data_IF_283267003926
#
_entry.id   IF_283267003926
#
_cell.length_a   1.000
_cell.length_b   1.000
_cell.length_c   1.000
_cell.angle_alpha   90.00
_cell.angle_beta   90.00
_cell.angle_gamma   90.00
#
_symmetry.space_group_name_H-M   'P 1'
#
loop_
_entity.id
_entity.type
_entity.pdbx_description
1 polymer ?
#
# COMPACT_ATOMS: atom_id res chain seq x y z
N UNK A 1 -0.99 16.39 25.45
CA UNK A 1 -0.27 15.10 25.51
C UNK A 1 -1.00 14.24 24.03
N UNK A 2 -0.33 13.98 23.35
CA UNK A 2 -0.76 13.19 21.96
C UNK A 2 -0.42 11.72 22.87
N UNK A 3 -1.42 10.56 23.08
CA UNK A 3 -1.43 9.31 23.38
C UNK A 3 -0.73 9.01 22.14
N UNK A 4 0.24 8.35 21.98
CA UNK A 4 1.03 7.83 21.08
C UNK A 4 0.61 6.11 21.34
N UNK A 5 -0.79 6.06 20.68
CA UNK A 5 -1.20 4.45 20.66
C UNK A 5 0.08 3.82 20.16
N UNK A 6 0.53 2.93 21.29
CA UNK A 6 1.31 2.01 21.09
C UNK A 6 0.44 1.32 20.38
N UNK A 7 1.22 0.00 19.58
CA UNK A 7 0.36 -0.86 18.89
C UNK A 7 0.32 -1.90 20.15
N UNK A 8 -0.32 -2.76 19.89
CA UNK A 8 -0.44 -4.54 20.95
C UNK A 8 0.32 -5.26 20.73
N UNK A 9 0.35 -6.52 21.29
CA UNK A 9 1.68 -7.29 20.95
C UNK A 9 1.27 -8.57 19.87
N UNK A 10 -0.47 -8.32 19.43
CA UNK A 10 -1.37 -9.23 18.74
C UNK A 10 -0.72 -8.28 17.74
N UNK A 11 -1.11 -7.21 17.63
CA UNK A 11 -0.39 -5.76 16.58
C UNK A 11 0.18 -6.03 15.71
N UNK A 12 1.29 -6.04 16.71
CA UNK A 12 2.87 -6.19 16.46
C UNK A 12 2.97 -7.62 15.97
N UNK A 13 2.51 -8.25 16.20
CA UNK A 13 2.59 -9.81 15.40
C UNK A 13 1.98 -10.23 14.38
N UNK A 14 0.80 -9.58 14.45
CA UNK A 14 0.23 -9.55 12.90
C UNK A 14 0.85 -9.00 12.18
N UNK A 15 1.85 -7.49 12.52
CA UNK A 15 2.83 -6.77 11.28
C UNK A 15 3.88 -8.23 10.68
N UNK A 16 4.53 -8.91 11.85
CA UNK A 16 5.58 -9.56 11.30
C UNK A 16 5.02 -10.85 10.42
N UNK A 17 4.13 -11.59 11.03
CA UNK A 17 3.62 -12.24 9.91
C UNK A 17 2.73 -11.80 8.41
N UNK A 18 2.39 -10.98 8.63
CA UNK A 18 2.30 -10.05 7.15
C UNK A 18 3.46 -9.70 6.44
N UNK A 19 4.63 -9.26 7.25
CA UNK A 19 5.99 -8.71 6.36
C UNK A 19 6.73 -10.68 5.84
N UNK A 20 6.19 -11.64 6.59
CA UNK A 20 6.50 -12.95 6.50
C UNK A 20 6.21 -13.22 4.85
N UNK A 21 4.90 -12.71 4.53
CA UNK A 21 4.48 -12.92 3.33
C UNK A 21 5.21 -12.69 2.27
N UNK A 22 5.86 -11.73 2.26
CA UNK A 22 6.47 -11.04 1.65
C UNK A 22 8.11 -11.41 0.80
N UNK A 23 8.48 -11.49 -0.32
CA UNK A 23 9.60 -11.64 -0.88
C UNK A 23 11.13 -11.66 0.23
N UNK A 24 10.94 -10.09 0.86
CA UNK A 24 11.88 -9.49 1.28
C UNK A 24 12.02 -9.56 3.04
N UNK A 25 11.42 -10.49 3.27
CA UNK A 25 11.23 -10.69 4.70
C UNK A 25 12.86 -11.43 5.27
N UNK A 26 13.18 -10.76 6.38
CA UNK A 26 14.92 -11.08 7.51
C UNK A 26 14.13 -12.17 8.70
N UNK A 27 14.69 -12.66 8.74
CA UNK A 27 14.16 -13.73 10.19
C UNK A 27 14.76 -12.62 11.27
N UNK A 28 15.82 -12.28 10.97
CA UNK A 28 15.93 -11.08 12.45
C UNK A 28 14.96 -10.05 12.65
N UNK A 29 14.04 -10.00 11.48
CA UNK A 29 12.69 -9.28 12.32
C UNK A 29 11.77 -9.80 13.64
N UNK A 30 12.33 -11.07 13.55
CA UNK A 30 11.45 -11.95 14.75
C UNK A 30 12.41 -11.49 16.09
N UNK A 31 13.84 -11.41 16.18
CA UNK A 31 14.50 -10.49 17.14
C UNK A 31 13.91 -9.51 17.29
N UNK A 32 13.94 -8.14 16.70
CA UNK A 32 13.38 -7.17 16.49
C UNK A 32 11.81 -6.77 17.06
N UNK A 33 11.01 -7.68 17.05
CA UNK A 33 9.81 -8.12 17.66
C UNK A 33 9.57 -8.71 18.65
N UNK A 34 10.96 -9.47 19.21
CA UNK A 34 11.00 -9.86 20.61
C UNK A 34 11.35 -8.46 21.96
N UNK A 35 12.23 -8.10 21.19
CA UNK A 35 13.03 -6.82 21.66
C UNK A 35 11.75 -5.95 22.17
N UNK A 36 10.79 -5.42 21.01
CA UNK A 36 10.01 -4.32 20.57
C UNK A 36 8.72 -5.44 22.11
N UNK A 37 8.36 -6.50 21.97
CA UNK A 37 6.77 -7.19 22.98
C UNK A 37 7.86 -7.11 24.54
N UNK A 38 9.29 -6.89 24.56
CA UNK A 38 9.54 -7.23 26.19
C UNK A 38 10.00 -5.39 26.44
N UNK A 39 10.14 -4.87 25.13
CA UNK A 39 9.75 -3.53 25.86
C UNK A 39 8.14 -3.12 26.48
N UNK A 40 7.51 -3.63 26.32
CA UNK A 40 5.96 -3.53 26.96
C UNK A 40 6.00 -4.15 27.49
N UNK A 41 6.96 -4.58 28.51
CA UNK A 41 6.64 -5.17 29.31
C UNK A 41 6.26 -6.76 29.35
N UNK A 42 6.18 -7.04 28.56
CA UNK A 42 5.73 -8.94 28.03
C UNK A 42 6.72 -9.79 27.99
N UNK A 43 6.84 -10.64 29.17
CA UNK A 43 8.02 -12.33 29.30
C UNK A 43 7.55 -13.22 29.14
N UNK A 44 8.24 -13.92 28.74
CA UNK A 44 8.25 -15.58 28.41
C UNK A 44 9.82 -15.82 28.01
N UNK A 45 10.05 -17.30 28.14
CA UNK A 45 11.44 -17.84 28.42
C UNK A 45 11.65 -17.97 27.06
N UNK A 46 10.70 -17.93 25.81
CA UNK A 46 11.13 -18.70 24.77
C UNK A 46 11.19 -16.86 23.59
N UNK A 47 11.09 -15.94 24.67
CA UNK A 47 10.63 -14.65 24.20
C UNK A 47 12.24 -13.69 24.68
N UNK A 48 12.83 -14.31 25.63
CA UNK A 48 13.89 -13.69 26.04
C UNK A 48 15.50 -14.05 25.17
N UNK A 49 15.12 -15.89 24.91
CA UNK A 49 15.85 -16.68 24.13
C UNK A 49 16.00 -16.11 22.71
N UNK A 50 14.81 -15.70 22.37
CA UNK A 50 14.87 -15.59 20.66
C UNK A 50 15.26 -14.06 20.63
N UNK A 51 14.97 -12.92 21.61
CA UNK A 51 15.80 -11.62 21.84
C UNK A 51 17.49 -11.89 21.44
N UNK A 52 18.11 -13.11 22.11
CA UNK A 52 19.32 -12.94 21.85
C UNK A 52 20.08 -13.89 20.35
N UNK A 53 19.16 -14.36 19.40
CA UNK A 53 19.36 -14.82 18.64
C UNK A 53 19.65 -14.29 17.18
N UNK A 54 20.62 -12.91 17.73
CA UNK A 54 20.95 -12.24 16.43
C UNK A 54 21.88 -13.25 15.46
N UNK A 55 22.63 -13.68 15.42
CA UNK A 55 23.71 -14.37 15.15
C UNK A 55 23.59 -16.36 14.59
N UNK A 56 21.88 -16.40 14.81
CA UNK A 56 21.71 -17.52 14.35
C UNK A 56 20.88 -17.87 13.43
N UNK A 57 20.79 -19.50 13.08
CA UNK A 57 20.33 -19.74 11.85
C UNK A 57 18.41 -19.14 11.80
N UNK A 58 17.74 -19.05 10.91
CA UNK A 58 16.40 -18.71 10.63
C UNK A 58 15.53 -19.52 10.95
N UNK A 59 16.17 -20.74 11.31
CA UNK A 59 14.90 -22.35 11.83
C UNK A 59 14.75 -21.90 13.30
N UNK A 60 16.04 -21.66 14.18
CA UNK A 60 16.15 -21.32 15.23
C UNK A 60 15.28 -20.13 15.60
N UNK A 61 15.11 -18.86 15.24
CA UNK A 61 14.64 -17.83 15.05
C UNK A 61 13.44 -17.99 15.27
N UNK A 62 12.46 -18.84 14.34
CA UNK A 62 11.42 -19.36 13.79
C UNK A 62 10.67 -20.06 14.86
N UNK A 63 11.22 -20.94 15.10
CA UNK A 63 11.13 -21.49 16.20
C UNK A 63 10.82 -21.07 17.64
N UNK A 64 11.45 -20.42 17.86
CA UNK A 64 11.68 -19.34 19.40
C UNK A 64 10.19 -18.09 18.93
N UNK A 65 10.29 -17.95 17.68
CA UNK A 65 9.33 -16.99 17.08
C UNK A 65 7.53 -17.72 18.12
N UNK A 66 7.35 -18.85 17.34
CA UNK A 66 5.94 -19.52 17.28
C UNK A 66 5.87 -19.85 18.55
N UNK A 67 7.22 -20.60 19.56
CA UNK A 67 6.87 -20.91 20.73
C UNK A 67 6.67 -19.45 21.58
N UNK A 68 7.19 -18.26 21.51
CA UNK A 68 6.43 -17.10 21.78
C UNK A 68 5.69 -16.42 21.76
N UNK A 69 4.72 -16.98 20.78
CA UNK A 69 3.49 -16.68 19.96
C UNK A 69 2.52 -17.00 21.10
N UNK A 70 2.97 -19.04 21.20
CA UNK A 70 2.06 -20.00 22.24
C UNK A 70 2.26 -19.64 24.04
N UNK A 71 3.05 -18.92 24.30
CA UNK A 71 3.50 -18.61 25.69
C UNK A 71 2.66 -17.37 25.59
N UNK A 72 2.82 -16.25 24.91
CA UNK A 72 2.15 -15.44 25.17
C UNK A 72 0.51 -15.07 24.74
N UNK A 73 -0.20 -16.66 24.32
CA UNK A 73 -1.30 -16.73 23.72
C UNK A 73 -1.77 -15.85 22.75
N UNK A 74 -1.11 -15.33 22.13
CA UNK A 74 -1.40 -14.81 20.76
C UNK A 74 -2.26 -15.11 19.82
N UNK A 75 -3.35 -14.37 19.41
CA UNK A 75 -3.92 -15.03 18.49
C UNK A 75 -3.82 -15.02 17.04
N UNK A 76 -3.38 -16.05 16.34
CA UNK A 76 -2.65 -15.56 14.59
C UNK A 76 -3.89 -15.92 13.79
N UNK A 77 -5.06 -15.91 14.59
CA UNK A 77 -6.39 -16.31 13.25
C UNK A 77 -6.33 -15.33 12.42
N UNK A 78 -6.00 -15.11 11.35
CA UNK A 78 -5.84 -14.24 10.56
C UNK A 78 -5.78 -14.58 8.94
N UNK A 79 -6.56 -14.67 7.87
CA UNK A 79 -5.80 -14.86 6.12
C UNK A 79 -4.54 -14.28 5.91
N UNK A 80 -3.76 -14.81 4.98
CA UNK A 80 -2.71 -14.37 4.42
C UNK A 80 -3.05 -12.66 4.13
N UNK A 81 -4.70 -12.39 3.48
CA UNK A 81 -4.65 -11.19 2.58
C UNK A 81 -5.23 -10.17 4.11
N UNK A 82 -5.41 -10.86 4.86
CA UNK A 82 -5.54 -9.82 6.14
C UNK A 82 -4.51 -9.07 6.96
N UNK A 83 -2.93 -10.50 7.14
CA UNK A 83 -1.71 -9.99 7.49
C UNK A 83 -0.93 -8.98 6.50
N UNK A 84 -1.29 -9.85 4.90
CA UNK A 84 -0.44 -8.32 4.32
C UNK A 84 -1.18 -7.39 4.44
N UNK A 85 -2.90 -7.02 4.57
CA UNK A 85 -3.43 -5.27 4.83
C UNK A 85 -2.45 -4.81 5.86
N UNK A 86 -2.88 -5.61 7.11
CA UNK A 86 -2.13 -4.84 8.62
C UNK A 86 -0.91 -5.03 8.12
N UNK A 87 0.37 -5.48 7.57
CA UNK A 87 1.75 -5.03 7.22
C UNK A 87 1.62 -3.89 6.45
N UNK A 88 1.07 -3.87 5.41
CA UNK A 88 0.49 -2.30 4.32
C UNK A 88 0.50 -1.34 5.00
N UNK A 89 -0.93 -1.36 6.06
CA UNK A 89 -1.27 -0.14 6.78
C UNK A 89 0.30 0.36 7.94
N UNK A 90 0.73 -0.70 8.13
CA UNK A 90 2.22 -0.48 8.97
C UNK A 90 2.68 0.27 8.28
N UNK A 91 3.28 -0.07 7.23
CA UNK A 91 4.34 0.28 6.56
C UNK A 91 3.70 2.03 5.96
N UNK A 92 2.61 2.08 5.42
CA UNK A 92 1.89 3.85 5.42
C UNK A 92 2.04 4.29 6.62
N UNK A 93 1.61 3.92 7.66
CA UNK A 93 1.21 4.73 9.04
C UNK A 93 2.95 5.29 9.25
N UNK A 94 3.78 4.42 9.50
CA UNK A 94 5.41 4.55 9.15
C UNK A 94 5.73 5.43 8.84
N UNK A 95 5.61 5.72 7.39
CA UNK A 95 5.86 6.75 6.07
C UNK A 95 5.15 7.74 6.24
N UNK A 96 3.77 7.91 6.64
CA UNK A 96 3.13 9.75 6.99
C UNK A 96 3.72 9.93 8.49
N UNK A 97 4.35 9.36 9.20
CA UNK A 97 4.98 9.67 10.77
C UNK A 97 6.22 10.01 10.25
N UNK A 98 6.91 9.64 9.34
CA UNK A 98 8.21 9.48 9.08
C UNK A 98 9.19 8.76 10.28
N UNK A 99 8.27 8.04 10.35
CA UNK A 99 9.23 6.73 11.29
C UNK A 99 10.51 5.78 10.37
N UNK A 100 9.98 5.90 8.70
CA UNK A 100 10.81 5.22 7.91
C UNK A 100 10.81 6.24 6.71
N UNK A 101 11.97 6.17 6.41
CA UNK A 101 12.16 6.72 4.98
C UNK A 101 10.70 6.62 3.89
N UNK A 102 11.09 7.65 2.99
CA UNK A 102 9.68 7.29 2.24
C UNK A 102 10.27 6.52 1.03
N UNK A 103 11.36 6.95 0.29
CA UNK A 103 11.39 5.98 -0.54
C UNK A 103 11.55 4.48 0.01
N UNK A 104 12.11 3.69 1.26
CA UNK A 104 12.49 2.30 1.29
C UNK A 104 10.35 2.19 1.91
N UNK A 105 9.99 2.78 2.19
CA UNK A 105 8.79 2.74 2.51
C UNK A 105 7.58 2.75 1.25
N UNK A 106 7.86 3.17 0.10
CA UNK A 106 7.73 3.33 -1.10
C UNK A 106 7.73 1.49 -1.89
N UNK A 107 9.15 1.20 -1.65
CA UNK A 107 9.79 0.22 -2.55
C UNK A 107 9.16 -0.96 -1.75
N UNK A 108 9.38 -0.63 -0.38
CA UNK A 108 8.22 -2.43 -0.16
C UNK A 108 6.38 -2.13 -0.15
N UNK A 109 6.05 -1.31 -0.53
CA UNK A 109 4.84 -1.41 -0.76
C UNK A 109 4.93 -1.31 -2.63
N UNK A 110 5.72 -1.23 -3.43
CA UNK A 110 5.65 -1.79 -4.55
C UNK A 110 5.77 -3.42 -4.60
N UNK A 111 6.75 -3.53 -3.64
CA UNK A 111 6.72 -5.59 -3.64
C UNK A 111 5.72 -5.73 -3.02
N UNK A 112 5.10 -5.25 -2.15
CA UNK A 112 3.70 -5.93 -1.99
C UNK A 112 2.32 -5.62 -3.25
N UNK A 113 2.70 -4.41 -3.76
CA UNK A 113 1.63 -4.76 -4.80
C UNK A 113 2.04 -6.34 -6.19
N UNK A 114 3.21 -6.07 -6.35
CA UNK A 114 4.17 -7.54 -7.22
C UNK A 114 3.56 -8.76 -6.34
N UNK A 115 3.63 -9.06 -5.39
CA UNK A 115 3.48 -10.12 -4.87
C UNK A 115 1.64 -10.53 -4.34
N UNK A 116 1.38 -9.59 -4.59
CA UNK A 116 -0.20 -9.52 -4.42
C UNK A 116 -1.41 -9.84 -5.68
N UNK A 117 -0.38 -10.14 -6.56
CA UNK A 117 -0.48 -10.12 -8.08
C UNK A 117 -1.07 -8.60 -8.88
N UNK A 118 -0.86 -7.24 -8.10
CA UNK A 118 -1.17 -6.01 -9.00
C UNK A 118 -2.52 -6.45 -8.37
N UNK A 119 -2.57 -6.51 -6.30
CA UNK A 119 -4.26 -6.33 -6.16
C UNK A 119 -4.42 -4.28 -6.29
N UNK A 120 -5.48 -4.03 -6.69
CA UNK A 120 -5.84 -2.72 -6.38
C UNK A 120 -5.81 -1.91 -5.76
N UNK A 121 -5.54 -2.34 -4.43
CA UNK A 121 -5.57 -1.64 -3.49
C UNK A 121 -4.00 -1.31 -3.17
N UNK A 122 -3.38 -1.55 -3.97
CA UNK A 122 -1.52 -1.31 -3.23
C UNK A 122 -1.11 -1.20 -5.13
N UNK A 123 -1.92 -1.31 -5.97
CA UNK A 123 -1.14 -1.08 -7.43
C UNK A 123 -0.57 0.47 -7.80
N UNK A 124 -1.58 1.50 -7.21
CA UNK A 124 -1.16 2.98 -7.18
C UNK A 124 0.33 3.04 -7.07
N UNK A 125 1.04 2.19 -5.68
CA UNK A 125 2.08 2.28 -5.68
C UNK A 125 3.19 2.40 -6.83
N UNK A 126 2.78 0.66 -7.65
CA UNK A 126 3.54 0.13 -8.93
C UNK A 126 3.54 0.81 -9.80
N UNK A 127 2.29 1.67 -10.10
CA UNK A 127 1.83 2.79 -11.33
C UNK A 127 3.31 4.25 -11.55
N UNK A 128 3.14 4.82 -10.21
CA UNK A 128 4.04 5.52 -9.54
C UNK A 128 5.06 5.01 -10.04
N UNK A 129 5.63 3.98 -9.35
CA UNK A 129 7.02 3.59 -9.69
C UNK A 129 7.29 3.60 -11.15
N UNK A 130 6.41 2.98 -12.40
CA UNK A 130 6.11 2.90 -13.49
C UNK A 130 6.66 4.37 -14.32
N UNK A 131 5.90 5.41 -13.75
CA UNK A 131 6.35 6.84 -14.07
C UNK A 131 7.31 7.39 -14.04
N UNK A 132 7.85 6.95 -12.87
CA UNK A 132 9.06 7.48 -12.18
C UNK A 132 10.48 7.17 -13.26
N UNK A 133 10.17 5.81 -13.57
CA UNK A 133 11.10 5.16 -14.64
C UNK A 133 11.03 6.11 -15.98
N UNK A 134 10.06 6.03 -15.99
CA UNK A 134 9.80 6.62 -17.26
C UNK A 134 10.05 8.55 -17.17
N UNK A 135 9.91 9.21 -16.51
CA UNK A 135 10.74 10.39 -15.87
C UNK A 135 11.86 9.92 -16.22
N UNK A 136 12.65 9.09 -15.52
CA UNK A 136 14.00 9.43 -15.57
C UNK A 136 14.73 9.03 -17.31
N UNK A 137 14.01 8.13 -17.80
CA UNK A 137 14.73 7.67 -19.42
C UNK A 137 14.02 8.56 -20.19
N UNK A 138 12.55 8.90 -20.16
CA UNK A 138 11.95 10.09 -21.46
C UNK A 138 11.63 11.13 -20.99
N UNK A 139 11.54 11.30 -19.79
CA UNK A 139 11.20 12.88 -19.27
C UNK A 139 9.58 12.96 -19.69
N UNK A 140 8.87 12.00 -19.34
CA UNK A 140 7.33 11.94 -19.34
C UNK A 140 6.50 10.96 -18.60
N UNK A 141 5.43 10.96 -17.78
CA UNK A 141 4.99 9.57 -17.58
C UNK A 141 3.88 9.56 -18.40
N UNK A 142 3.41 8.08 -17.84
CA UNK A 142 2.25 7.39 -19.02
C UNK A 142 0.68 8.01 -17.80
N UNK A 143 0.57 7.62 -17.03
CA UNK A 143 -0.91 7.44 -15.82
C UNK A 143 -0.79 8.84 -14.87
N UNK A 144 0.35 9.52 -14.42
CA UNK A 144 0.43 10.38 -13.78
C UNK A 144 1.35 11.66 -14.52
N UNK A 145 -0.06 12.64 -14.81
CA UNK A 145 0.86 13.87 -15.53
C UNK A 145 0.92 14.95 -14.56
N UNK A 146 0.68 14.91 -13.13
CA UNK A 146 1.07 15.93 -12.08
C UNK A 146 2.76 15.41 -11.38
N UNK A 147 3.00 14.11 -11.82
CA UNK A 147 3.87 13.92 -11.11
C UNK A 147 5.75 14.10 -12.21
N UNK A 148 6.46 14.63 -11.22
CA UNK A 148 7.70 15.05 -11.71
C UNK A 148 8.93 14.66 -10.75
N UNK A 149 10.36 14.67 -11.29
CA UNK A 149 11.67 14.41 -10.42
C UNK A 149 11.33 15.19 -9.38
N UNK A 150 11.08 16.53 -9.17
CA UNK A 150 11.19 17.69 -8.22
C UNK A 150 9.53 17.32 -7.39
N UNK A 151 8.57 16.91 -7.13
CA UNK A 151 7.89 16.42 -6.24
C UNK A 151 7.60 15.45 -6.08
N UNK A 152 8.41 14.43 -6.79
CA UNK A 152 8.06 12.89 -6.40
C UNK A 152 7.84 12.06 -4.78
N UNK A 153 8.70 12.86 -4.08
CA UNK A 153 8.42 12.38 -2.76
C UNK A 153 7.43 12.55 -1.72
N UNK A 154 7.08 14.15 -1.82
CA UNK A 154 5.73 14.36 -2.16
C UNK A 154 4.37 13.52 -1.86
N UNK A 155 4.69 13.50 -3.51
CA UNK A 155 3.67 12.97 -4.66
C UNK A 155 3.54 11.20 -3.77
N UNK A 156 4.80 10.56 -3.30
CA UNK A 156 4.22 9.56 -2.51
C UNK A 156 3.81 9.38 -1.21
N UNK A 157 4.67 10.61 -0.59
CA UNK A 157 3.68 10.48 0.63
C UNK A 157 2.48 10.70 0.81
N UNK A 158 2.00 11.77 -0.75
CA UNK A 158 0.66 11.82 -0.50
C UNK A 158 -0.64 10.54 -0.89
N UNK A 159 0.23 9.89 -1.45
CA UNK A 159 -0.52 8.19 -1.82
C UNK A 159 -0.65 7.40 -0.88
N UNK A 160 0.61 7.63 0.21
CA UNK A 160 0.60 6.86 1.14
C UNK A 160 -0.63 7.77 2.76
N UNK A 161 -1.18 8.54 2.30
CA UNK A 161 -1.89 9.39 3.32
C UNK A 161 -3.40 8.88 2.50
N UNK A 162 -3.57 8.79 1.50
CA UNK A 162 -4.77 8.46 0.47
C UNK A 162 -5.29 7.48 0.55
N UNK A 163 -3.98 6.10 0.57
CA UNK A 163 -4.13 4.95 0.84
C UNK A 163 -4.68 4.71 2.44
N UNK A 164 -3.84 5.52 3.49
CA UNK A 164 -4.64 5.13 5.09
C UNK A 164 -5.83 5.55 4.92
N UNK A 165 -6.33 6.85 4.20
CA UNK A 165 -8.33 7.09 4.07
C UNK A 165 -9.05 6.01 4.05
N UNK A 166 -8.21 5.77 2.80
CA UNK A 166 -9.42 4.59 1.67
C UNK A 166 -9.87 3.32 2.50
N UNK A 167 -8.92 2.97 3.52
CA UNK A 167 -9.56 2.03 4.62
C UNK A 167 -10.61 2.68 5.41
N UNK A 168 -10.62 3.77 5.85
CA UNK A 168 -11.30 4.20 6.87
C UNK A 168 -12.67 4.77 6.53
N UNK A 169 -12.54 4.56 4.84
CA UNK A 169 -13.80 4.43 4.17
C UNK A 169 -14.68 3.34 3.93
N UNK A 170 -16.03 2.88 4.13
CA UNK A 170 -16.81 1.61 3.04
C UNK A 170 -17.24 2.33 2.23
N UNK A 171 -16.27 2.11 0.93
CA UNK A 171 -16.45 1.96 -0.91
C UNK A 171 -17.12 0.63 -1.12
N UNK A 172 -18.20 1.08 -1.64
CA UNK A 172 -18.89 -0.30 -2.45
C UNK A 172 -18.12 -0.85 -3.77
N UNK A 173 -17.99 -1.61 -4.38
CA UNK A 173 -16.80 -2.19 -4.82
C UNK A 173 -17.29 -1.93 -6.70
N UNK A 174 -19.06 -1.54 -7.04
CA UNK A 174 -19.24 -0.66 -8.02
C UNK A 174 -18.66 0.69 -8.02
N UNK A 175 -18.08 0.92 -6.91
CA UNK A 175 -17.88 2.45 -7.44
C UNK A 175 -16.11 2.79 -7.14
N UNK A 176 -15.37 1.78 -6.84
CA UNK A 176 -13.94 1.68 -7.14
C UNK A 176 -13.45 1.31 -8.59
N UNK A 177 -14.57 1.31 -9.35
CA UNK A 177 -14.45 1.16 -10.33
C UNK A 177 -14.24 2.58 -11.70
N UNK A 178 -14.93 3.25 -10.78
CA UNK A 178 -15.15 4.91 -11.84
C UNK A 178 -14.12 6.04 -11.70
N UNK A 179 -14.42 6.01 -12.61
CA UNK A 179 -13.14 7.11 -13.42
C UNK A 179 -13.69 8.73 -13.10
N UNK A 180 -12.88 9.38 -12.50
CA UNK A 180 -12.89 10.94 -12.58
C UNK A 180 -13.17 11.66 -14.12
N UNK A 181 -13.97 12.39 -14.26
CA UNK A 181 -14.31 13.50 -15.23
C UNK A 181 -13.92 14.78 -14.53
N UNK A 182 -12.89 15.47 -15.37
CA UNK A 182 -12.48 16.73 -14.76
C UNK A 182 -13.36 17.46 -15.57
N UNK A 183 -13.75 17.78 -16.69
CA UNK A 183 -14.54 18.41 -17.16
C UNK A 183 -16.31 18.77 -16.57
N UNK A 184 -16.52 17.69 -16.20
CA UNK A 184 -18.04 17.26 -15.30
C UNK A 184 -18.11 17.41 -14.32
N UNK A 185 -16.79 17.36 -13.48
CA UNK A 185 -16.55 16.87 -12.29
C UNK A 185 -17.35 16.04 -11.27
N UNK A 186 -17.07 14.91 -12.34
CA UNK A 186 -18.02 14.06 -11.64
C UNK A 186 -17.80 12.53 -11.63
N UNK A 187 -17.98 11.36 -10.44
CA UNK A 187 -17.34 10.07 -10.65
C UNK A 187 -18.02 9.31 -11.49
N UNK A 188 -17.78 8.67 -12.74
CA UNK A 188 -18.83 8.06 -14.09
C UNK A 188 -18.03 6.70 -13.86
N UNK A 189 -19.05 6.14 -14.75
CA UNK A 189 -18.31 4.81 -15.79
C UNK A 189 -18.02 5.35 -16.93
N UNK A 190 -17.01 4.65 -17.83
CA UNK A 190 -16.76 5.37 -19.00
C UNK A 190 -17.05 4.80 -20.32
N UNK A 191 -17.23 4.78 -21.36
CA UNK A 191 -18.25 4.71 -22.61
C UNK A 191 -17.03 4.70 -23.63
N UNK A 192 -17.48 3.55 -24.11
CA UNK A 192 -16.24 2.98 -25.25
C UNK A 192 -16.79 3.98 -26.41
N UNK A 193 -16.33 4.85 -27.68
CA UNK A 193 -16.76 5.57 -28.13
C UNK A 193 -15.57 5.45 -29.43
N UNK A 194 -16.35 5.03 -30.85
CA UNK A 194 -15.44 4.96 -32.10
C UNK A 194 -15.06 6.32 -32.67
N UNK A 195 -13.98 6.43 -33.11
CA UNK A 195 -13.69 8.06 -33.76
C UNK A 195 -13.20 7.65 -35.22
N UNK A 196 -13.13 8.30 -35.94
CA UNK A 196 -12.37 8.28 -37.08
C UNK A 196 -11.59 9.26 -37.61
N UNK A 197 -10.24 9.23 -38.06
CA UNK A 197 -9.03 9.98 -38.24
C UNK A 197 -8.41 9.55 -40.15
N UNK A 198 -8.07 10.48 -40.20
CA UNK A 198 -7.31 10.17 -42.13
C UNK A 198 -6.03 9.53 -41.94
N UNK A 199 -5.17 9.31 -40.64
CA UNK A 199 -4.31 7.90 -40.64
C UNK A 199 -4.23 6.62 -40.31
N UNK A 200 -4.03 5.71 -40.81
CA UNK A 200 -4.08 4.06 -40.62
C UNK A 200 -3.57 4.32 -38.65
N UNK A 201 -4.68 3.92 -38.23
CA UNK A 201 -5.66 3.05 -38.27
C UNK A 201 -7.06 4.33 -38.34
N UNK A 202 -7.94 4.11 -39.41
CA UNK A 202 -8.77 5.15 -39.61
C UNK A 202 -10.23 4.89 -38.74
N UNK A 203 -10.15 4.40 -38.16
CA UNK A 203 -10.98 3.77 -36.97
C UNK A 203 -10.51 3.66 -35.39
N UNK A 204 -10.39 4.41 -34.25
CA UNK A 204 -10.24 3.93 -32.91
C UNK A 204 -10.90 3.96 -31.99
N UNK A 205 -10.56 3.57 -30.81
CA UNK A 205 -12.05 3.60 -29.66
C UNK A 205 -11.12 4.42 -28.69
N UNK A 206 -12.26 5.08 -28.14
CA UNK A 206 -11.40 6.24 -26.77
C UNK A 206 -12.65 5.87 -26.29
N UNK A 207 -11.61 6.07 -24.96
CA UNK A 207 -13.15 6.34 -23.58
C UNK A 207 -13.33 7.66 -23.77
N UNK A 208 -14.73 7.66 -23.06
CA UNK A 208 -15.05 8.81 -23.03
C UNK A 208 -16.21 8.90 -21.79
N UNK A 209 -16.47 10.32 -21.40
CA UNK A 209 -17.30 10.11 -20.07
C UNK A 209 -18.65 9.93 -20.10
N UNK A 210 -19.44 8.98 -19.46
CA UNK A 210 -20.76 9.01 -19.65
C UNK A 210 -21.84 9.89 -19.96
N UNK A 211 -21.59 11.03 -18.94
CA UNK A 211 -21.97 12.09 -18.99
C UNK A 211 -22.23 13.71 -19.94
N UNK A 212 -20.90 13.78 -20.00
CA UNK A 212 -20.56 14.71 -21.43
C UNK A 212 -19.91 14.53 -22.12
N UNK A 213 -19.42 13.12 -22.46
CA UNK A 213 -18.24 12.52 -23.95
C UNK A 213 -16.89 12.77 -23.88
N UNK A 214 -16.57 14.00 -22.35
CA UNK A 214 -15.04 14.44 -22.39
C UNK A 214 -14.15 12.88 -22.38
N UNK A 215 -13.04 13.70 -23.03
CA UNK A 215 -11.68 12.29 -22.48
C UNK A 215 -10.98 12.68 -21.03
N UNK A 216 -11.44 13.77 -20.61
CA UNK A 216 -10.20 14.08 -20.07
C UNK A 216 -10.63 13.28 -18.59
N UNK A 217 -10.40 12.04 -18.73
CA UNK A 217 -10.55 11.14 -17.37
C UNK A 217 -9.18 10.81 -16.72
N UNK A 218 -9.52 11.29 -15.13
CA UNK A 218 -8.65 10.39 -14.81
C UNK A 218 -8.99 8.70 -13.86
N UNK A 219 -8.23 7.96 -14.25
CA UNK A 219 -8.31 6.41 -13.97
C UNK A 219 -8.92 6.15 -12.38
N UNK A 220 -9.27 5.17 -11.71
CA UNK A 220 -9.35 4.65 -10.43
C UNK A 220 -8.30 4.94 -9.57
N UNK A 221 -7.19 4.47 -9.83
CA UNK A 221 -5.72 4.66 -8.95
C UNK A 221 -5.09 6.24 -8.79
N UNK A 222 -5.69 7.05 -9.71
CA UNK A 222 -4.76 8.53 -9.49
C UNK A 222 -5.45 9.17 -8.28
N UNK A 223 -4.55 9.97 -7.72
CA UNK A 223 -4.86 10.39 -6.45
C UNK A 223 -6.27 11.34 -6.22
N UNK A 224 -6.60 11.93 -7.24
CA UNK A 224 -7.65 12.89 -7.27
C UNK A 224 -8.68 12.11 -7.63
N UNK A 225 -9.18 10.72 -8.30
CA UNK A 225 -10.04 10.16 -8.70
C UNK A 225 -10.15 9.45 -6.87
N UNK A 226 -9.55 9.13 -6.07
CA UNK A 226 -9.30 8.58 -4.77
C UNK A 226 -9.75 9.57 -3.90
N UNK A 227 -9.22 10.85 -3.85
CA UNK A 227 -9.65 12.33 -3.10
C UNK A 227 -11.38 12.23 -3.36
N UNK A 228 -11.55 11.91 -4.53
CA UNK A 228 -12.94 12.48 -4.77
C UNK A 228 -13.59 10.83 -4.07
N UNK A 229 -13.39 10.03 -4.44
CA UNK A 229 -13.91 8.67 -3.50
C UNK A 229 -13.93 9.01 -2.34
N UNK A 230 -13.03 9.42 -1.79
CA UNK A 230 -12.96 9.67 -0.20
C UNK A 230 -14.01 10.32 0.21
N UNK A 231 -14.03 11.40 -0.34
CA UNK A 231 -14.76 12.67 -0.21
C UNK A 231 -16.62 12.59 -0.41
N UNK A 232 -16.45 11.68 -1.27
CA UNK A 232 -18.46 10.86 -1.02
C UNK A 232 -18.65 9.73 -0.05
N UNK A 233 -17.45 9.22 0.51
CA UNK A 233 -18.07 8.31 1.50
C UNK A 233 -18.03 8.76 3.26
N UNK A 234 -16.66 9.77 2.91
CA UNK A 234 -16.80 10.33 4.38
C UNK A 234 -18.18 10.69 5.31
#
# INVERSE_FOLDING_TARGET
MKKTNSMTKEELTHVILGKQLICDFDSKDFVDWAVTIMQQGYESDSLFILAGLDYERTEVREKYFYDSIRDLKIDINKTNQELIEIYAKSVAGKAVNNEIDIEDAFRKMCTIACETDYDRRYIGFYIIEEDLECLEYANRTFFTTDLTLDNYKEYIKNEFQIFLEMFEVTIPDSEKVKYYCTDCESLIRIKAEVRYQLKQPFKYEINVCENCGSENLKYTENQITKRKLIEKYR
#
